data_IF_964815397872
#
_entry.id   IF_964815397872
#
_cell.length_a   1.000
_cell.length_b   1.000
_cell.length_c   1.000
_cell.angle_alpha   90.00
_cell.angle_beta   90.00
_cell.angle_gamma   90.00
#
_symmetry.space_group_name_H-M   'P 1'
#
loop_
_entity.id
_entity.type
_entity.pdbx_description
1 polymer ?
#
# COMPACT_ATOMS: atom_id res chain seq x y z
N UNK A 1 -1.77 -16.89 -44.22
CA UNK A 1 -2.67 -16.25 -43.37
C UNK A 1 -2.88 -16.37 -42.06
N UNK A 2 -1.89 -15.38 -41.10
CA UNK A 2 -1.85 -15.30 -40.00
C UNK A 2 -2.79 -14.70 -39.34
N UNK A 3 -4.02 -15.13 -38.12
CA UNK A 3 -4.89 -14.74 -37.60
C UNK A 3 -3.92 -13.91 -36.63
N UNK A 4 -4.25 -12.64 -36.57
CA UNK A 4 -3.80 -12.01 -35.47
C UNK A 4 -4.22 -12.11 -34.02
N UNK A 5 -3.64 -12.94 -32.76
CA UNK A 5 -4.58 -12.93 -31.44
C UNK A 5 -4.01 -12.00 -30.75
N UNK A 6 -4.91 -11.19 -31.11
CA UNK A 6 -5.24 -9.48 -29.96
C UNK A 6 -4.66 -9.58 -28.72
N UNK A 7 -3.82 -9.68 -27.92
CA UNK A 7 -3.91 -9.91 -26.35
C UNK A 7 -4.94 -8.44 -25.85
N UNK A 8 -5.75 -8.76 -25.31
CA UNK A 8 -6.60 -8.30 -24.65
C UNK A 8 -5.77 -7.83 -23.26
N UNK A 9 -5.13 -6.74 -23.83
CA UNK A 9 -4.87 -6.02 -22.68
C UNK A 9 -5.30 -5.93 -20.63
N UNK A 10 -4.77 -6.64 -19.81
CA UNK A 10 -5.09 -6.85 -18.57
C UNK A 10 -5.42 -5.23 -18.25
N UNK A 11 -6.39 -5.39 -17.09
CA UNK A 11 -6.69 -4.08 -15.78
C UNK A 11 -5.53 -4.26 -15.18
N UNK A 12 -4.62 -3.00 -14.43
CA UNK A 12 -3.70 -4.05 -13.55
C UNK A 12 -4.02 -2.88 -12.27
N UNK A 13 -5.43 -2.69 -11.81
CA UNK A 13 -5.47 -1.98 -10.90
C UNK A 13 -7.07 -2.98 -9.97
N UNK A 14 -7.74 -3.88 -11.28
CA UNK A 14 -9.04 -4.38 -10.90
C UNK A 14 -10.25 -3.37 -10.90
N UNK A 15 -9.69 -2.31 -10.54
CA UNK A 15 -10.55 -1.02 -10.35
C UNK A 15 -10.06 0.46 -11.64
N UNK A 16 -10.84 1.41 -10.73
CA UNK A 16 -10.73 2.69 -11.71
C UNK A 16 -10.27 4.01 -10.40
N UNK A 17 -9.09 3.78 -10.04
CA UNK A 17 -8.67 5.07 -9.40
C UNK A 17 -9.50 6.59 -9.14
N UNK A 18 -9.28 6.96 -8.09
CA UNK A 18 -10.21 7.94 -7.49
C UNK A 18 -9.52 9.33 -7.77
N UNK A 19 -10.58 9.85 -9.19
CA UNK A 19 -9.72 10.83 -9.56
C UNK A 19 -9.73 11.87 -8.43
N UNK A 20 -10.84 12.42 -8.02
CA UNK A 20 -10.29 13.45 -6.76
C UNK A 20 -9.25 13.01 -5.37
N UNK A 21 -9.35 11.82 -5.12
CA UNK A 21 -8.12 11.72 -3.87
C UNK A 21 -6.37 11.97 -4.88
N UNK A 22 -6.94 11.73 -6.22
CA UNK A 22 -4.92 11.88 -7.17
C UNK A 22 -4.71 12.83 -7.14
N UNK A 23 -5.58 13.38 -7.51
CA UNK A 23 -5.71 15.43 -7.95
C UNK A 23 -4.99 15.92 -6.54
N UNK A 24 -5.99 15.94 -5.51
CA UNK A 24 -6.00 16.41 -4.29
C UNK A 24 -4.02 16.04 -3.94
N UNK A 25 -3.79 14.44 -3.76
CA UNK A 25 -2.13 14.32 -3.39
C UNK A 25 -1.06 15.05 -4.39
N UNK A 26 -1.50 14.98 -5.91
CA UNK A 26 -0.90 15.66 -6.68
C UNK A 26 -0.21 16.73 -6.18
N UNK A 27 -1.34 17.63 -5.89
CA UNK A 27 -1.38 18.99 -5.51
C UNK A 27 -0.42 19.20 -4.17
N UNK A 28 -0.80 17.93 -3.36
CA UNK A 28 -0.06 18.48 -1.50
C UNK A 28 1.40 18.19 -2.21
N UNK A 29 1.55 17.44 -2.87
CA UNK A 29 2.74 17.16 -3.18
C UNK A 29 3.51 18.26 -4.09
N UNK A 30 3.20 18.69 -4.79
CA UNK A 30 3.72 19.92 -5.70
C UNK A 30 4.10 21.15 -5.27
N UNK A 31 3.00 21.39 -4.08
CA UNK A 31 3.40 22.53 -3.26
C UNK A 31 4.23 23.02 -2.45
N UNK A 32 4.26 21.65 -1.46
CA UNK A 32 4.86 21.46 -1.11
C UNK A 32 6.26 21.14 -1.24
N UNK A 33 6.77 20.33 -2.08
CA UNK A 33 7.84 20.49 -3.32
C UNK A 33 8.38 22.04 -3.69
N UNK A 34 7.50 22.52 -4.13
CA UNK A 34 8.08 24.21 -4.63
C UNK A 34 7.94 25.06 -3.49
N UNK A 35 7.41 24.88 -2.54
CA UNK A 35 7.84 25.38 -1.24
C UNK A 35 9.10 25.24 -0.43
N UNK A 36 9.34 23.87 -0.09
CA UNK A 36 10.95 23.28 0.08
C UNK A 36 11.79 23.64 -0.46
N UNK A 37 11.65 23.79 -2.51
CA UNK A 37 12.56 23.71 -3.09
C UNK A 37 13.00 25.59 -3.02
N UNK A 38 11.84 26.38 -2.81
CA UNK A 38 12.04 27.99 -2.41
C UNK A 38 13.15 27.92 -1.29
N UNK A 39 12.55 27.61 -0.05
CA UNK A 39 13.52 27.24 1.03
C UNK A 39 14.92 26.65 1.07
N UNK A 40 15.01 25.43 -0.06
CA UNK A 40 16.46 25.19 0.23
C UNK A 40 17.36 26.24 -0.53
N UNK A 41 16.70 26.98 -1.65
CA UNK A 41 17.21 28.28 -2.57
C UNK A 41 17.84 29.52 -1.20
N UNK A 42 16.39 29.76 -0.60
CA UNK A 42 16.81 31.26 -0.24
C UNK A 42 17.43 30.85 0.96
N UNK A 43 17.11 29.89 1.90
CA UNK A 43 18.02 29.90 3.09
C UNK A 43 19.23 28.75 2.88
N UNK A 44 19.97 29.00 1.59
CA UNK A 44 21.26 27.66 1.65
C UNK A 44 20.84 26.41 1.64
N UNK A 45 20.08 25.67 1.55
CA UNK A 45 19.61 24.40 2.60
C UNK A 45 19.70 23.88 1.58
N UNK A 46 21.39 23.11 0.99
CA UNK A 46 21.40 22.37 -0.32
C UNK A 46 21.03 21.06 -0.22
N UNK A 47 20.81 20.76 1.24
CA UNK A 47 21.06 19.36 1.78
C UNK A 47 19.21 18.76 1.26
N UNK A 48 18.34 19.77 1.23
CA UNK A 48 17.20 19.70 0.99
C UNK A 48 16.58 19.19 -0.48
N UNK A 49 17.76 19.83 -1.55
CA UNK A 49 17.37 18.88 -2.51
C UNK A 49 17.53 18.08 -2.89
N UNK A 50 18.57 16.86 -2.66
CA UNK A 50 18.63 15.41 -3.00
C UNK A 50 17.75 14.98 -2.11
N UNK A 51 17.20 15.26 -1.19
CA UNK A 51 16.21 14.26 0.19
C UNK A 51 14.73 14.72 -0.13
N UNK A 52 14.62 16.22 -0.13
CA UNK A 52 13.10 16.67 0.41
C UNK A 52 12.34 16.72 -1.09
N UNK A 53 13.07 17.95 -1.82
CA UNK A 53 12.91 17.95 -3.29
C UNK A 53 12.48 16.68 -4.02
N UNK A 54 13.91 15.74 -3.93
CA UNK A 54 14.12 14.65 -4.63
C UNK A 54 13.04 13.96 -4.50
N UNK A 55 12.36 13.49 -3.25
CA UNK A 55 11.81 12.46 -2.99
C UNK A 55 10.17 13.10 -2.99
N UNK A 56 9.86 14.57 -2.94
CA UNK A 56 9.04 15.10 -3.29
C UNK A 56 8.61 15.12 -4.78
N UNK A 57 9.75 15.16 -5.71
CA UNK A 57 9.63 15.22 -7.34
C UNK A 57 8.40 13.69 -7.40
N UNK A 58 9.18 12.76 -7.04
CA UNK A 58 9.18 11.29 -7.14
C UNK A 58 7.66 11.25 -6.63
N UNK A 59 7.01 11.45 -5.37
CA UNK A 59 5.48 11.64 -5.26
C UNK A 59 5.09 11.78 -6.34
N UNK A 60 4.98 13.43 -6.42
CA UNK A 60 4.17 13.97 -7.87
C UNK A 60 3.85 12.79 -8.92
N UNK A 61 5.06 12.68 -9.43
CA UNK A 61 5.52 11.66 -11.17
C UNK A 61 4.69 10.21 -10.29
N UNK A 62 4.66 10.00 -8.96
CA UNK A 62 4.06 8.58 -8.97
C UNK A 62 2.25 8.89 -8.69
N UNK A 63 1.91 10.17 -7.93
CA UNK A 63 0.80 10.29 -8.22
C UNK A 63 -0.56 11.08 -8.92
N UNK A 64 0.62 11.32 -10.51
CA UNK A 64 0.38 11.96 -11.71
C UNK A 64 0.33 10.67 -12.52
N UNK A 65 0.92 9.61 -12.16
CA UNK A 65 0.63 8.40 -12.77
C UNK A 65 -0.50 7.61 -12.98
N UNK A 66 -0.88 7.85 -11.71
CA UNK A 66 -2.20 7.07 -10.41
C UNK A 66 -3.41 7.80 -11.59
N UNK A 67 -3.46 9.32 -11.43
CA UNK A 67 -4.11 9.87 -12.35
C UNK A 67 -4.21 9.82 -13.52
N UNK A 68 -3.12 9.27 -14.63
CA UNK A 68 -2.87 9.07 -15.99
C UNK A 68 -4.13 7.76 -15.82
N UNK A 69 -3.30 6.83 -14.72
CA UNK A 69 -4.25 5.53 -14.43
C UNK A 69 -6.16 5.69 -14.36
N UNK A 70 -6.36 6.67 -14.27
CA UNK A 70 -7.81 7.20 -13.77
C UNK A 70 -8.32 7.18 -15.42
N UNK A 71 -7.82 8.07 -16.27
CA UNK A 71 -8.76 8.26 -17.70
C UNK A 71 -7.90 7.26 -18.73
N UNK A 72 -6.96 6.33 -18.25
CA UNK A 72 -6.86 5.16 -19.24
C UNK A 72 -6.29 3.59 -17.85
N UNK A 73 -6.95 3.19 -17.58
CA UNK A 73 -6.47 2.04 -16.68
C UNK A 73 -5.73 1.01 -17.39
N UNK A 74 -6.23 0.80 -18.63
CA UNK A 74 -5.14 -0.05 -19.52
C UNK A 74 -3.94 0.33 -19.79
N UNK A 75 -3.29 1.51 -19.23
CA UNK A 75 -1.96 1.85 -19.42
C UNK A 75 -0.76 1.16 -18.44
N UNK A 76 -0.64 0.41 -18.99
CA UNK A 76 0.90 -0.62 -17.94
C UNK A 76 1.81 0.36 -17.39
N UNK A 77 2.33 1.64 -18.45
CA UNK A 77 3.18 2.36 -18.39
C UNK A 77 2.84 3.41 -17.06
N UNK A 78 1.84 3.92 -17.01
CA UNK A 78 1.02 4.36 -16.11
C UNK A 78 0.74 3.84 -14.81
N UNK A 79 0.88 2.71 -14.56
CA UNK A 79 0.82 2.07 -13.38
C UNK A 79 2.25 1.67 -13.15
N UNK A 80 3.09 1.35 -13.90
CA UNK A 80 4.84 1.04 -13.79
C UNK A 80 5.24 2.62 -13.28
N UNK A 81 4.87 3.81 -13.72
CA UNK A 81 5.35 4.53 -12.68
C UNK A 81 4.83 4.76 -12.03
N UNK A 82 3.71 4.88 -11.66
CA UNK A 82 2.95 5.09 -10.04
C UNK A 82 4.01 4.27 -9.04
N UNK A 83 3.66 2.23 -9.59
CA UNK A 83 4.18 2.17 -8.78
C UNK A 83 5.50 2.31 -8.11
N UNK A 84 6.53 2.28 -9.09
CA UNK A 84 8.38 2.59 -9.23
C UNK A 84 7.91 4.10 -7.92
N UNK A 85 7.56 4.93 -8.50
CA UNK A 85 7.64 6.18 -7.93
C UNK A 85 7.32 6.49 -6.72
N UNK A 86 6.26 5.93 -5.98
CA UNK A 86 5.55 5.57 -4.63
C UNK A 86 5.97 4.89 -3.46
N UNK A 87 7.34 3.91 -4.47
CA UNK A 87 7.84 2.81 -3.39
C UNK A 87 9.21 3.28 -3.48
N UNK A 88 9.66 4.73 -4.22
CA UNK A 88 10.87 5.09 -4.12
C UNK A 88 11.26 6.58 -3.97
N UNK A 89 10.11 7.32 -3.49
CA UNK A 89 9.32 8.51 -3.44
C UNK A 89 9.87 8.86 -1.60
N UNK A 90 9.46 7.56 -0.72
CA UNK A 90 9.79 8.06 0.67
C UNK A 90 10.72 8.16 0.93
N UNK A 91 11.67 7.24 0.24
CA UNK A 91 12.97 6.56 0.87
C UNK A 91 14.31 8.29 1.01
N UNK A 92 14.11 9.16 0.30
CA UNK A 92 14.71 10.48 0.30
C UNK A 92 14.41 11.41 1.23
N UNK A 93 12.72 11.22 1.74
CA UNK A 93 12.07 11.81 2.56
C UNK A 93 12.74 11.65 4.27
N UNK A 94 13.20 10.43 4.35
CA UNK A 94 13.63 9.17 5.44
C UNK A 94 15.23 9.98 5.82
N UNK A 95 16.00 10.15 4.47
CA UNK A 95 17.05 10.72 3.96
C UNK A 95 17.23 11.86 5.29
N UNK A 96 16.04 12.78 4.61
CA UNK A 96 16.33 14.23 5.52
C UNK A 96 16.13 14.58 6.73
N UNK A 97 14.94 13.48 7.37
CA UNK A 97 15.36 13.09 8.85
C UNK A 97 16.52 12.65 9.71
N UNK A 98 17.34 12.19 8.72
CA UNK A 98 18.35 11.47 9.14
C UNK A 98 19.66 12.64 9.63
N UNK A 99 19.15 13.73 8.69
CA UNK A 99 20.11 14.44 8.13
C UNK A 99 19.82 15.71 9.58
N UNK A 100 18.57 16.36 9.74
CA UNK A 100 17.91 17.12 10.41
C UNK A 100 17.93 16.28 11.80
N UNK A 101 17.99 15.43 12.15
CA UNK A 101 18.48 15.05 13.54
C UNK A 101 19.49 15.00 13.77
N UNK A 102 20.61 14.96 13.16
CA UNK A 102 22.15 15.49 13.10
C UNK A 102 22.70 16.34 13.75
N UNK A 103 21.77 17.55 13.29
CA UNK A 103 22.23 19.20 13.60
C UNK A 103 21.03 19.19 14.57
N UNK A 104 20.06 18.75 14.81
CA UNK A 104 19.14 18.62 16.34
C UNK A 104 20.42 18.55 17.59
N UNK A 105 21.42 16.64 16.87
CA UNK A 105 22.01 16.31 17.84
C UNK A 105 23.25 17.69 18.14
N UNK A 106 23.94 18.29 17.10
CA UNK A 106 24.96 19.37 17.15
C UNK A 106 24.03 20.60 17.85
N UNK A 107 22.60 20.65 17.80
CA UNK A 107 22.40 22.13 18.56
C UNK A 107 21.88 21.77 20.11
N UNK A 108 21.87 20.60 20.35
CA UNK A 108 21.10 20.56 21.69
C UNK A 108 22.24 19.81 22.83
N UNK A 109 23.81 19.10 22.03
CA UNK A 109 24.96 18.35 22.70
C UNK A 109 24.97 16.61 22.21
N UNK A 110 26.14 16.89 22.22
CA UNK A 110 26.31 15.86 21.49
C UNK A 110 26.81 14.32 22.07
N UNK A 111 26.79 15.08 23.70
CA UNK A 111 27.31 14.03 25.00
C UNK A 111 26.22 12.71 25.17
N UNK A 112 25.32 13.37 25.00
CA UNK A 112 23.51 12.56 24.98
C UNK A 112 23.86 11.35 23.50
N UNK A 113 24.26 11.45 22.92
CA UNK A 113 23.99 10.52 21.80
C UNK A 113 25.09 9.26 22.02
N UNK A 114 24.65 8.20 20.95
CA UNK A 114 25.59 7.18 21.20
C UNK A 114 26.68 7.57 19.59
N UNK A 115 26.42 7.94 18.82
CA UNK A 115 26.74 8.18 17.81
C UNK A 115 27.37 9.82 17.30
N UNK A 116 28.32 10.15 16.85
CA UNK A 116 28.50 11.52 16.56
C UNK A 116 27.61 11.87 15.39
N UNK A 117 26.76 12.83 14.98
CA UNK A 117 25.97 13.49 14.07
C UNK A 117 26.61 13.23 12.93
N UNK A 118 27.75 13.44 12.19
CA UNK A 118 28.09 12.78 11.07
C UNK A 118 28.22 10.57 11.06
N UNK A 119 28.14 10.29 11.98
CA UNK A 119 27.91 8.76 11.77
C UNK A 119 25.76 9.02 11.66
N UNK A 120 25.08 9.24 12.26
CA UNK A 120 23.53 9.47 11.51
C UNK A 120 23.36 9.23 10.43
N UNK A 121 24.19 10.14 9.83
CA UNK A 121 24.58 10.66 8.12
C UNK A 121 24.74 9.87 7.60
N UNK A 122 25.81 9.80 7.74
CA UNK A 122 26.63 8.48 6.74
C UNK A 122 25.89 7.50 6.75
N UNK A 123 25.94 6.26 7.88
CA UNK A 123 24.81 4.71 8.23
C UNK A 123 23.57 4.87 7.70
N UNK A 124 22.67 5.52 8.38
CA UNK A 124 21.27 5.54 7.63
C UNK A 124 20.54 6.32 6.21
N UNK A 125 21.96 7.08 5.93
CA UNK A 125 22.02 7.69 4.32
C UNK A 125 22.32 6.62 3.57
N UNK A 126 23.40 6.11 3.84
CA UNK A 126 23.90 5.45 3.25
C UNK A 126 23.52 3.83 2.78
N UNK A 127 22.48 3.23 4.15
CA UNK A 127 21.79 2.31 3.84
C UNK A 127 20.13 2.35 3.26
N UNK A 128 19.89 3.80 3.13
CA UNK A 128 18.67 3.99 2.09
C UNK A 128 18.82 4.03 0.84
N UNK A 129 20.49 4.47 0.57
CA UNK A 129 20.75 4.28 -1.08
C UNK A 129 20.75 2.68 -1.35
N UNK A 130 21.35 2.01 -0.65
CA UNK A 130 21.52 0.70 -0.46
C UNK A 130 20.24 0.28 -1.12
N UNK A 131 19.01 0.43 0.14
CA UNK A 131 17.49 0.01 0.06
C UNK A 131 17.04 0.50 -1.28
N UNK A 132 17.44 1.83 -1.95
CA UNK A 132 17.05 2.36 -2.97
C UNK A 132 17.04 1.62 -4.39
N UNK A 133 18.55 1.70 -4.65
CA UNK A 133 18.91 0.49 -5.16
C UNK A 133 18.15 -0.95 -5.65
N UNK A 134 18.42 -1.52 -4.64
CA UNK A 134 17.61 -2.82 -4.51
C UNK A 134 16.50 -2.99 -4.36
N UNK A 135 15.46 -1.64 -4.35
CA UNK A 135 14.31 -1.44 -4.81
C UNK A 135 14.12 -1.25 -6.02
N UNK A 136 14.79 -0.22 -6.75
CA UNK A 136 14.69 0.43 -8.35
C UNK A 136 15.26 -1.34 -9.13
N UNK A 137 15.93 -1.93 -8.73
CA UNK A 137 16.68 -2.93 -9.21
C UNK A 137 15.61 -4.12 -9.22
N UNK A 138 14.79 -4.38 -7.96
CA UNK A 138 13.53 -5.14 -8.10
C UNK A 138 12.19 -4.88 -8.95
N UNK A 139 12.22 -3.66 -8.78
CA UNK A 139 10.92 -3.41 -9.83
C UNK A 139 10.97 -3.31 -11.30
N UNK A 140 13.00 -3.15 -11.41
CA UNK A 140 13.06 -3.28 -13.21
C UNK A 140 13.16 -4.61 -13.72
N UNK A 141 13.42 -5.53 -12.80
CA UNK A 141 13.25 -6.84 -13.25
C UNK A 141 11.94 -7.71 -13.13
N UNK A 142 10.63 -6.75 -12.12
CA UNK A 142 9.27 -7.61 -12.28
C UNK A 142 8.71 -6.72 -13.53
N UNK A 143 9.10 -5.26 -13.95
CA UNK A 143 8.45 -4.53 -14.53
C UNK A 143 9.35 -5.52 -16.31
N UNK A 144 10.00 -6.30 -16.26
CA UNK A 144 10.89 -6.93 -17.10
C UNK A 144 10.10 -8.29 -17.41
N UNK A 145 10.03 -8.66 -16.37
CA UNK A 145 9.32 -10.14 -16.09
C UNK A 145 7.94 -9.95 -16.83
N UNK A 146 7.33 -9.13 -16.17
CA UNK A 146 5.92 -8.53 -17.35
C UNK A 146 5.63 -8.41 -18.49
N UNK A 147 6.55 -7.74 -19.20
CA UNK A 147 6.76 -7.42 -20.27
C UNK A 147 7.16 -8.63 -21.32
N UNK A 148 7.90 -9.68 -20.51
CA UNK A 148 8.20 -10.84 -20.87
C UNK A 148 7.47 -11.95 -21.02
N UNK A 149 6.78 -12.09 -20.35
CA UNK A 149 5.08 -13.00 -19.43
C UNK A 149 5.86 -14.21 -18.59
N UNK A 150 7.21 -13.87 -18.14
CA UNK A 150 7.80 -14.38 -17.05
C UNK A 150 7.53 -14.43 -15.78
N UNK A 151 7.66 -15.42 -14.57
CA UNK A 151 7.33 -14.87 -13.54
C UNK A 151 8.45 -14.00 -12.23
N UNK A 152 6.92 -13.25 -12.10
CA UNK A 152 7.19 -11.52 -11.33
C UNK A 152 7.76 -11.92 -10.46
N UNK A 153 8.00 -12.78 -9.29
CA UNK A 153 8.20 -13.25 -8.06
C UNK A 153 9.43 -13.10 -8.01
N UNK A 154 10.56 -13.08 -8.72
CA UNK A 154 11.85 -12.61 -8.52
C UNK A 154 12.00 -11.18 -8.22
N UNK A 155 11.77 -10.40 -8.84
CA UNK A 155 11.35 -8.89 -8.95
C UNK A 155 10.89 -8.49 -7.81
N UNK A 156 9.89 -9.10 -7.29
CA UNK A 156 9.16 -8.56 -6.27
C UNK A 156 9.93 -9.05 -4.69
N UNK A 157 10.28 -10.21 -4.38
CA UNK A 157 11.15 -10.34 -3.57
C UNK A 157 12.51 -9.67 -3.32
N UNK A 158 13.42 -9.50 -4.75
CA UNK A 158 14.11 -8.36 -4.64
C UNK A 158 14.04 -6.96 -4.06
N UNK A 159 12.84 -6.59 -4.73
CA UNK A 159 11.91 -5.14 -4.10
C UNK A 159 11.74 -5.17 -2.56
N UNK A 160 10.89 -6.05 -2.25
CA UNK A 160 10.44 -6.77 -0.78
C UNK A 160 12.21 -6.86 0.30
N UNK A 161 13.28 -7.67 -0.03
CA UNK A 161 14.12 -7.36 0.50
C UNK A 161 14.73 -5.92 0.99
N UNK A 162 14.59 -5.27 0.23
CA UNK A 162 15.21 -3.72 0.08
C UNK A 162 13.92 -3.36 1.27
N UNK A 163 12.99 -3.14 1.36
CA UNK A 163 12.18 -2.57 1.97
C UNK A 163 12.13 -2.93 3.39
N UNK A 164 12.13 -4.49 3.32
CA UNK A 164 12.51 -5.24 4.75
C UNK A 164 13.71 -4.48 5.47
N UNK A 165 14.79 -3.99 4.63
CA UNK A 165 16.36 -4.15 5.06
C UNK A 165 15.87 -2.22 5.84
N UNK A 166 15.34 -1.86 4.79
CA UNK A 166 15.11 -0.35 5.33
C UNK A 166 13.94 0.07 6.44
N UNK A 167 12.95 -1.11 6.73
CA UNK A 167 12.21 -0.94 7.76
C UNK A 167 13.15 -1.29 9.39
N UNK A 168 14.25 -2.35 9.25
CA UNK A 168 15.03 -2.97 9.90
C UNK A 168 15.60 -1.64 10.24
N UNK A 169 16.40 -0.66 9.54
CA UNK A 169 16.89 0.51 9.50
C UNK A 169 16.31 1.97 10.30
N UNK A 170 14.96 2.03 9.83
CA UNK A 170 14.28 3.08 10.62
C UNK A 170 14.07 2.62 11.78
N UNK A 171 13.80 1.28 12.16
CA UNK A 171 13.48 1.02 13.85
C UNK A 171 14.92 0.99 14.23
N UNK A 172 15.72 1.12 14.00
CA UNK A 172 16.79 1.14 14.79
C UNK A 172 17.00 2.40 14.73
N UNK A 173 16.92 3.47 13.95
CA UNK A 173 17.45 4.46 13.75
C UNK A 173 16.39 5.08 14.87
N UNK A 174 14.66 5.10 15.28
CA UNK A 174 14.15 5.47 16.09
C UNK A 174 14.21 5.25 16.91
N UNK A 175 14.52 3.94 17.30
CA UNK A 175 15.57 3.40 19.01
C UNK A 175 16.45 4.55 19.18
N UNK A 176 17.60 4.88 18.09
CA UNK A 176 18.67 5.63 19.00
C UNK A 176 18.05 7.29 19.28
N UNK A 177 16.88 7.75 18.38
CA UNK A 177 16.39 8.77 18.85
C UNK A 177 15.52 9.17 19.99
N UNK A 178 14.73 8.08 20.30
CA UNK A 178 14.26 7.82 22.00
C UNK A 178 15.01 7.73 22.76
N UNK A 179 15.76 7.43 22.43
CA UNK A 179 17.41 6.60 23.45
C UNK A 179 17.74 8.54 24.36
N UNK A 180 18.39 9.13 22.79
CA UNK A 180 18.97 10.19 22.94
C UNK A 180 17.73 11.35 23.65
N UNK A 181 16.82 11.53 23.14
CA UNK A 181 15.70 12.70 23.83
C UNK A 181 15.16 11.80 25.28
N UNK A 182 15.39 10.80 25.42
CA UNK A 182 15.14 10.33 27.09
C UNK A 182 16.51 10.42 27.67
N UNK A 183 17.67 10.56 26.96
CA UNK A 183 18.73 10.84 27.90
C UNK A 183 19.18 12.57 27.90
N UNK A 184 18.51 13.10 26.89
CA UNK A 184 18.54 14.63 26.63
C UNK A 184 17.53 15.04 28.15
N UNK A 185 15.96 14.76 28.11
CA UNK A 185 15.23 14.84 28.84
C UNK A 185 15.33 14.51 30.87
N UNK A 186 15.84 13.00 30.63
CA UNK A 186 16.37 13.04 32.33
C UNK A 186 17.87 13.12 32.17
N UNK A 187 18.37 14.24 31.26
CA UNK A 187 20.23 14.85 32.13
C UNK A 187 20.80 13.89 32.46
N UNK A 188 21.10 12.46 31.89
CA UNK A 188 22.10 11.54 31.54
C UNK A 188 22.62 11.59 30.65
N UNK A 189 23.98 11.93 30.71
CA UNK A 189 24.98 12.11 29.27
C UNK A 189 25.61 10.85 29.20
N UNK A 190 25.83 10.12 28.20
CA UNK A 190 26.42 9.12 27.77
C UNK A 190 27.84 9.04 27.66
N UNK A 191 28.82 10.11 27.26
CA UNK A 191 29.78 10.34 27.86
C UNK A 191 30.15 11.60 28.67
N UNK A 192 31.07 11.47 29.39
CA UNK A 192 32.00 12.33 30.28
C UNK A 192 32.19 13.68 29.65
N UNK A 193 31.75 14.65 29.85
CA UNK A 193 32.43 15.96 28.90
C UNK A 193 33.59 15.68 29.44
N UNK A 194 34.51 14.93 28.58
CA UNK A 194 36.23 15.33 28.14
C UNK A 194 36.14 16.67 27.06
N UNK A 195 35.68 17.62 27.73
CA UNK A 195 36.51 19.26 27.38
C UNK A 195 37.06 19.68 28.21
N UNK A 196 38.38 19.97 27.86
CA UNK A 196 39.33 20.99 28.84
C UNK A 196 38.60 22.23 29.03
N UNK A 197 38.66 21.61 30.20
CA UNK A 197 38.30 23.56 31.52
C UNK A 197 37.98 24.98 30.98
N UNK A 198 37.49 25.24 29.81
CA UNK A 198 37.58 26.59 29.11
C UNK A 198 36.32 26.59 28.91
N UNK A 199 35.14 25.67 28.60
CA UNK A 199 33.62 26.18 28.74
C UNK A 199 32.46 25.92 29.45
N UNK A 200 32.99 26.19 30.92
CA UNK A 200 32.10 25.56 31.70
C UNK A 200 30.87 27.09 32.21
N UNK A 201 30.84 28.08 31.35
CA UNK A 201 29.50 28.96 31.12
C UNK A 201 28.34 29.07 30.47
N UNK A 202 28.55 27.59 29.44
CA UNK A 202 26.98 27.61 29.16
C UNK A 202 25.89 27.17 29.66
N UNK A 203 25.28 27.25 30.46
CA UNK A 203 23.92 26.76 30.78
C UNK A 203 23.43 25.86 29.96
N UNK A 204 22.73 24.44 30.29
CA UNK A 204 21.86 23.50 29.39
C UNK A 204 21.41 23.73 28.17
N UNK A 205 21.36 23.31 26.71
CA UNK A 205 20.85 23.96 25.67
C UNK A 205 19.13 23.85 26.01
N UNK A 206 18.66 24.54 25.72
CA UNK A 206 17.29 24.98 26.34
C UNK A 206 16.42 24.70 25.10
N UNK A 207 15.27 23.90 24.91
CA UNK A 207 14.60 23.28 23.27
C UNK A 207 13.70 24.67 23.29
N UNK A 208 14.29 25.11 22.41
CA UNK A 208 12.95 26.62 21.99
C UNK A 208 11.41 26.16 21.45
N UNK A 209 10.85 26.48 21.53
CA UNK A 209 9.19 26.65 21.30
C UNK A 209 9.33 26.01 19.75
N UNK A 210 10.28 26.14 18.77
CA UNK A 210 10.59 26.03 17.46
C UNK A 210 11.22 24.68 17.30
N UNK A 211 11.59 24.59 17.98
CA UNK A 211 12.80 23.01 17.71
C UNK A 211 11.42 22.15 18.50
N UNK A 212 10.77 22.47 19.61
CA UNK A 212 9.73 21.49 19.76
C UNK A 212 8.81 20.97 18.76
N UNK A 213 8.28 21.87 17.80
CA UNK A 213 7.32 21.78 17.16
C UNK A 213 8.27 21.44 15.96
N UNK A 214 9.19 21.60 15.88
CA UNK A 214 10.15 20.26 14.43
C UNK A 214 10.36 19.12 15.02
N UNK A 215 10.70 19.05 16.25
CA UNK A 215 10.37 17.69 16.72
C UNK A 215 9.24 16.93 16.93
N UNK A 216 8.11 17.59 17.20
CA UNK A 216 7.19 17.13 16.64
C UNK A 216 6.68 16.66 15.32
N UNK A 217 6.68 17.64 14.40
CA UNK A 217 6.91 17.23 12.84
C UNK A 217 7.41 16.21 12.43
N UNK A 218 8.76 16.05 13.00
CA UNK A 218 9.77 15.22 12.63
C UNK A 218 9.59 13.60 13.52
N UNK A 219 9.16 13.78 14.42
CA UNK A 219 8.06 12.73 15.41
C UNK A 219 7.32 12.04 14.39
N UNK A 220 6.14 12.65 14.20
CA UNK A 220 5.27 12.12 12.93
C UNK A 220 5.36 12.00 11.91
N UNK A 221 6.82 12.70 10.98
CA UNK A 221 6.99 12.13 9.91
C UNK A 221 7.40 10.52 9.67
N UNK A 222 8.56 10.61 10.83
CA UNK A 222 8.89 9.11 11.00
C UNK A 222 7.79 8.31 10.99
N UNK A 223 7.06 8.36 12.25
CA UNK A 223 5.88 7.18 12.46
C UNK A 223 4.96 7.15 11.20
N UNK A 224 4.72 8.10 10.07
CA UNK A 224 4.04 7.79 8.58
C UNK A 224 4.76 6.99 8.00
N UNK A 225 5.86 6.96 8.08
CA UNK A 225 6.99 6.55 7.22
C UNK A 225 7.05 5.30 7.67
N UNK A 226 7.11 5.14 8.85
CA UNK A 226 7.16 4.02 9.41
C UNK A 226 5.96 2.59 9.34
N UNK A 227 4.66 3.48 9.35
CA UNK A 227 3.36 2.72 9.35
C UNK A 227 3.59 2.11 7.71
N UNK A 228 3.31 3.05 6.96
CA UNK A 228 3.86 3.17 5.36
C UNK A 228 4.90 1.93 5.01
N UNK A 229 6.06 1.88 5.58
CA UNK A 229 7.24 1.03 5.37
C UNK A 229 6.70 -0.58 5.72
N UNK A 230 5.49 -0.58 7.04
CA UNK A 230 4.95 -2.33 7.57
C UNK A 230 3.83 -2.34 6.71
N UNK A 231 3.23 -1.70 6.23
CA UNK A 231 1.99 -1.78 5.12
C UNK A 231 2.81 -2.47 4.07
N UNK A 232 3.63 -1.70 3.25
CA UNK A 232 4.62 -2.34 2.17
C UNK A 232 4.91 -3.42 2.07
N UNK A 233 5.55 -3.65 3.59
CA UNK A 233 6.35 -5.61 3.87
C UNK A 233 4.85 -6.40 3.77
N UNK A 234 3.76 -6.07 4.31
CA UNK A 234 3.20 -6.85 4.30
C UNK A 234 2.08 -7.12 3.13
N UNK A 235 2.02 -5.82 2.42
CA UNK A 235 1.23 -5.68 1.29
C UNK A 235 1.94 -6.09 -0.30
N UNK A 236 3.56 -6.40 -0.21
CA UNK A 236 4.58 -7.27 -0.98
C UNK A 236 4.83 -8.94 -0.34
N UNK A 237 4.49 -9.16 0.60
CA UNK A 237 4.81 -10.20 1.42
C UNK A 237 3.17 -11.13 0.76
N UNK A 238 2.18 -10.84 0.91
CA UNK A 238 1.44 -11.54 0.52
C UNK A 238 1.25 -11.45 -1.31
N UNK A 239 2.03 -10.92 -1.84
CA UNK A 239 1.82 -10.61 -3.52
C UNK A 239 1.05 -9.46 -3.97
N UNK A 240 1.41 -9.26 -5.28
CA UNK A 240 0.37 -8.28 -5.90
C UNK A 240 -1.40 -8.42 -5.97
N UNK A 241 -1.77 -9.28 -5.56
CA UNK A 241 -2.84 -9.63 -5.49
C UNK A 241 -3.89 -10.54 -4.42
N UNK A 242 -3.41 -10.03 -3.31
CA UNK A 242 -3.31 -10.28 -1.96
C UNK A 242 -4.68 -9.69 -1.04
N UNK A 243 -5.45 -10.24 -0.34
CA UNK A 243 -6.46 -9.65 0.24
C UNK A 243 -6.47 -8.25 0.67
N UNK A 244 -5.41 -7.93 1.00
CA UNK A 244 -5.23 -6.04 1.91
C UNK A 244 -5.59 -5.28 0.51
N UNK A 245 -4.99 -5.59 -0.80
CA UNK A 245 -5.40 -4.96 -1.89
C UNK A 245 -7.16 -5.31 -2.23
N UNK A 246 -7.60 -6.11 -2.18
CA UNK A 246 -9.10 -6.61 -2.49
C UNK A 246 -10.05 -6.07 -1.20
N UNK A 247 -10.01 -5.90 -0.28
CA UNK A 247 -10.80 -5.47 1.00
C UNK A 247 -11.60 -4.71 1.20
N UNK A 248 -11.02 -3.13 -0.14
CA UNK A 248 -12.16 -2.80 -0.39
C UNK A 248 -13.31 -2.84 -0.90
N UNK A 249 -13.23 -4.21 -1.60
CA UNK A 249 -14.26 -4.61 -2.58
C UNK A 249 -16.04 -4.70 -1.99
N UNK A 250 -15.97 -5.03 -0.69
CA UNK A 250 -16.90 -5.56 0.53
C UNK A 250 -17.38 -4.02 1.05
N UNK A 251 -16.29 -2.95 1.17
CA UNK A 251 -16.83 -1.92 1.46
C UNK A 251 -17.79 -0.99 0.45
N UNK A 252 -17.21 -1.10 -0.86
CA UNK A 252 -17.38 -0.26 -2.35
C UNK A 252 -18.59 -1.15 -2.59
N UNK A 253 -19.18 -2.71 -2.49
CA UNK A 253 -20.17 -3.04 -2.88
C UNK A 253 -21.54 -2.32 -2.47
N UNK A 254 -21.29 -2.55 -1.00
CA UNK A 254 -22.70 -1.90 0.18
C UNK A 254 -22.78 -0.55 -0.04
N UNK A 255 -21.50 0.29 -0.50
CA UNK A 255 -21.35 2.17 -0.75
C UNK A 255 -22.28 2.21 -2.74
N UNK A 256 -22.24 0.67 -3.04
CA UNK A 256 -22.62 1.14 -4.90
C UNK A 256 -23.86 0.94 -4.54
N UNK A 257 -24.78 -0.13 -4.13
CA UNK A 257 -25.83 -0.81 -4.01
C UNK A 257 -27.08 0.63 -3.26
N UNK A 258 -26.42 0.89 -2.34
CA UNK A 258 -26.97 2.52 -1.72
C UNK A 258 -28.02 1.93 -0.67
N UNK A 259 -28.83 2.89 -0.18
CA UNK A 259 -30.07 3.17 0.71
C UNK A 259 -31.03 1.91 0.43
N UNK A 260 -31.25 0.74 1.29
CA UNK A 260 -32.00 -0.48 0.81
C UNK A 260 -31.50 -1.49 0.54
N UNK A 261 -29.88 -1.64 0.01
CA UNK A 261 -29.38 -2.86 -0.89
C UNK A 261 -28.67 -3.78 0.37
N UNK A 262 -28.96 -4.38 -0.10
CA UNK A 262 -28.17 -6.23 0.32
C UNK A 262 -27.40 -6.80 0.17
N UNK A 263 -26.36 -6.76 0.84
CA UNK A 263 -25.15 -7.78 0.33
C UNK A 263 -24.81 -8.79 0.94
N UNK A 264 -24.83 -10.36 0.28
CA UNK A 264 -24.46 -11.06 1.03
C UNK A 264 -23.34 -11.44 0.49
N UNK A 265 -22.23 -12.02 1.75
CA UNK A 265 -20.89 -12.91 1.86
C UNK A 265 -20.92 -13.63 2.17
N UNK A 266 -20.37 -14.82 1.35
CA UNK A 266 -20.36 -16.47 1.76
C UNK A 266 -18.44 -16.42 1.53
N UNK A 267 -17.85 -17.48 2.91
CA UNK A 267 -16.80 -17.75 2.38
C UNK A 267 -16.99 -19.43 3.60
N UNK A 268 -15.76 -20.31 3.00
CA UNK A 268 -16.16 -21.01 3.41
C UNK A 268 -14.99 -21.68 4.73
N UNK A 269 -14.29 -20.75 4.89
CA UNK A 269 -13.32 -20.75 6.22
C UNK A 269 -14.00 -19.65 7.41
N UNK A 270 -14.74 -20.66 8.58
CA UNK A 270 -15.54 -19.52 9.62
C UNK A 270 -14.42 -18.43 10.33
N UNK A 271 -13.31 -18.61 10.37
CA UNK A 271 -12.48 -17.63 10.31
C UNK A 271 -12.43 -16.34 9.88
N UNK A 272 -12.21 -16.72 8.83
CA UNK A 272 -12.35 -15.99 7.92
C UNK A 272 -13.68 -14.63 7.92
N UNK A 273 -14.62 -15.57 8.12
CA UNK A 273 -16.17 -14.69 8.46
C UNK A 273 -16.07 -13.87 9.68
N UNK A 274 -15.44 -14.76 11.02
CA UNK A 274 -15.63 -14.13 11.53
C UNK A 274 -14.26 -12.59 11.71
N UNK A 275 -13.50 -13.08 10.93
CA UNK A 275 -12.35 -11.53 10.88
C UNK A 275 -12.77 -10.79 10.09
N UNK A 276 -13.76 -10.82 8.70
CA UNK A 276 -14.52 -9.94 8.10
C UNK A 276 -15.79 -8.77 8.82
N UNK A 277 -16.34 -9.90 9.70
CA UNK A 277 -17.19 -9.25 10.41
C UNK A 277 -17.04 -8.48 11.59
N UNK A 278 -15.54 -8.36 11.90
CA UNK A 278 -14.79 -7.55 13.04
C UNK A 278 -14.43 -6.40 12.42
N UNK A 279 -13.43 -6.52 11.03
CA UNK A 279 -13.25 -5.22 10.03
C UNK A 279 -14.40 -4.60 9.52
N UNK A 280 -15.55 -5.08 9.61
CA UNK A 280 -16.80 -4.56 8.88
C UNK A 280 -16.98 -3.63 10.14
N UNK A 281 -17.11 -4.21 11.09
CA UNK A 281 -17.49 -3.18 12.54
C UNK A 281 -16.57 -2.54 13.03
N UNK A 282 -15.56 -2.25 12.53
CA UNK A 282 -14.33 -1.72 12.70
C UNK A 282 -14.16 -0.17 11.87
N UNK A 283 -14.76 -0.50 10.18
CA UNK A 283 -14.65 0.17 9.08
C UNK A 283 -16.46 1.28 9.86
N UNK A 284 -17.26 1.00 10.53
CA UNK A 284 -18.23 1.38 10.83
C UNK A 284 -19.56 0.97 10.41
N UNK A 285 -19.41 -0.02 9.56
CA UNK A 285 -20.56 -0.76 9.03
C UNK A 285 -21.45 -1.75 9.78
N UNK A 286 -21.45 -1.52 11.12
CA UNK A 286 -21.81 -2.64 12.79
C UNK A 286 -23.32 -1.80 12.67
N UNK A 287 -23.92 -0.99 12.09
CA UNK A 287 -25.58 -1.12 11.86
C UNK A 287 -25.77 -1.41 10.83
N UNK A 288 -25.19 -1.63 9.44
CA UNK A 288 -25.16 -2.39 8.57
C UNK A 288 -25.43 -3.95 8.61
N UNK A 289 -24.63 -4.65 9.68
CA UNK A 289 -24.50 -6.06 9.79
C UNK A 289 -25.78 -6.22 10.64
N UNK A 290 -25.94 -5.43 11.84
CA UNK A 290 -27.14 -5.62 12.88
C UNK A 290 -28.53 -5.48 12.02
N UNK A 291 -28.82 -5.03 11.03
CA UNK A 291 -29.84 -4.55 10.39
C UNK A 291 -29.96 -5.29 9.20
N UNK A 292 -28.98 -6.11 9.02
CA UNK A 292 -28.82 -7.18 7.82
C UNK A 292 -28.91 -6.98 6.71
N UNK A 293 -28.78 -5.35 6.21
CA UNK A 293 -28.06 -4.85 4.92
C UNK A 293 -26.83 -5.65 4.80
N UNK A 294 -25.90 -6.19 5.32
CA UNK A 294 -25.20 -6.59 4.94
C UNK A 294 -25.04 -8.28 6.12
N UNK A 295 -25.13 -9.66 5.17
CA UNK A 295 -25.26 -10.67 5.92
C UNK A 295 -23.54 -11.39 5.51
N UNK A 296 -23.01 -11.76 6.53
CA UNK A 296 -21.37 -12.40 6.42
C UNK A 296 -22.12 -13.99 7.03
N UNK A 297 -21.48 -14.82 5.72
CA UNK A 297 -22.17 -16.26 6.58
C UNK A 297 -21.15 -17.52 5.68
N UNK A 298 -19.92 -18.41 6.95
CA UNK A 298 -19.41 -19.37 6.81
C UNK A 298 -20.57 -20.77 5.66
N UNK A 299 -19.64 -20.76 4.64
CA UNK A 299 -20.91 -21.82 3.98
C UNK A 299 -19.76 -22.21 2.66
N UNK A 300 -19.93 -23.30 2.02
CA UNK A 300 -19.28 -23.32 0.43
C UNK A 300 -20.00 -22.59 -0.71
N UNK A 301 -19.39 -21.46 -1.28
CA UNK A 301 -20.02 -20.55 -1.97
C UNK A 301 -19.88 -21.24 -3.24
N UNK A 302 -19.91 -22.64 -3.62
CA UNK A 302 -20.51 -23.08 -4.95
C UNK A 302 -21.76 -23.40 -5.21
N UNK A 303 -22.41 -23.27 -3.73
CA UNK A 303 -23.74 -23.27 -3.66
C UNK A 303 -24.87 -22.16 -3.67
N UNK A 304 -23.69 -21.28 -3.50
CA UNK A 304 -24.57 -20.05 -2.81
C UNK A 304 -25.46 -19.93 -1.88
N UNK A 305 -26.08 -18.72 -2.34
CA UNK A 305 -26.93 -18.44 -0.78
C UNK A 305 -28.38 -18.41 -1.41
N UNK A 306 -29.48 -19.08 -1.55
CA UNK A 306 -30.67 -19.48 -2.03
C UNK A 306 -31.73 -18.76 -1.30
N UNK A 307 -31.34 -18.27 0.10
CA UNK A 307 -32.69 -17.75 1.07
C UNK A 307 -32.77 -16.32 0.66
N UNK A 308 -31.62 -15.76 0.26
CA UNK A 308 -30.97 -14.20 0.05
C UNK A 308 -31.40 -14.15 -1.63
N UNK A 309 -31.83 -14.91 -2.43
CA UNK A 309 -31.51 -14.85 -3.52
C UNK A 309 -33.05 -14.28 -4.22
N UNK A 310 -33.57 -14.02 -5.30
CA UNK A 310 -32.92 -13.76 -6.53
C UNK A 310 -31.39 -12.87 -6.22
N UNK A 311 -30.20 -12.48 -6.98
CA UNK A 311 -29.56 -11.58 -6.91
C UNK A 311 -29.55 -10.50 -8.45
N UNK A 312 -29.49 -9.22 -8.28
CA UNK A 312 -29.21 -8.88 -9.36
C UNK A 312 -27.77 -8.57 -9.48
N UNK A 313 -26.57 -8.81 -9.14
CA UNK A 313 -25.70 -9.13 -8.96
C UNK A 313 -24.72 -10.21 -8.37
N UNK A 314 -24.07 -11.10 -8.85
CA UNK A 314 -23.35 -12.10 -8.22
C UNK A 314 -21.90 -12.15 -8.54
N UNK A 315 -20.77 -11.54 -7.84
CA UNK A 315 -19.10 -11.98 -7.83
C UNK A 315 -18.59 -13.14 -7.14
N UNK A 316 -17.60 -13.32 -7.86
CA UNK A 316 -16.88 -14.62 -6.99
C UNK A 316 -15.80 -14.89 -7.15
N UNK A 317 -14.68 -14.66 -6.19
CA UNK A 317 -13.47 -13.82 -5.92
C UNK A 317 -12.60 -15.25 -5.79
N UNK A 318 -12.84 -15.70 -6.25
CA UNK A 318 -12.09 -17.72 -6.61
C UNK A 318 -12.32 -18.44 -7.53
N UNK A 319 -11.70 -19.05 -8.62
CA UNK A 319 -11.25 -19.75 -9.95
C UNK A 319 -12.09 -20.94 -9.35
N UNK A 320 -13.45 -20.77 -10.12
CA UNK A 320 -14.27 -22.11 -10.53
C UNK A 320 -13.21 -23.36 -11.40
N UNK A 321 -13.54 -24.59 -11.50
CA UNK A 321 -13.49 -25.34 -12.86
C UNK A 321 -14.30 -25.28 -13.66
N UNK A 322 -15.76 -24.85 -13.57
CA UNK A 322 -16.89 -24.55 -13.97
C UNK A 322 -17.64 -23.93 -13.21
N UNK A 323 -18.65 -22.80 -14.43
CA UNK A 323 -19.80 -21.96 -13.58
C UNK A 323 -20.52 -23.06 -12.53
N UNK A 324 -20.80 -23.17 -11.35
CA UNK A 324 -21.39 -23.84 -10.32
C UNK A 324 -22.90 -23.22 -10.89
N UNK A 325 -23.72 -24.48 -10.78
CA UNK A 325 -24.84 -24.07 -11.17
C UNK A 325 -26.05 -23.44 -10.25
N UNK A 326 -25.89 -23.61 -9.15
CA UNK A 326 -26.44 -23.16 -8.37
C UNK A 326 -26.21 -21.34 -8.25
N UNK A 327 -25.26 -21.15 -8.46
CA UNK A 327 -25.55 -19.35 -8.73
C UNK A 327 -25.84 -18.87 -9.79
N UNK A 328 -26.02 -19.61 -11.08
CA UNK A 328 -26.85 -19.52 -12.03
C UNK A 328 -28.13 -19.49 -11.84
N UNK A 329 -28.75 -20.38 -11.12
CA UNK A 329 -30.06 -20.12 -10.67
C UNK A 329 -30.83 -19.03 -10.12
N UNK A 330 -29.51 -18.60 -8.86
CA UNK A 330 -29.68 -17.66 -8.00
C UNK A 330 -29.48 -16.06 -8.61
N UNK A 331 -29.10 -16.27 -10.13
CA UNK A 331 -29.45 -15.20 -10.29
C UNK A 331 -30.78 -14.52 -10.98
N UNK A 332 -30.78 -13.23 -10.35
CA UNK A 332 -31.67 -12.28 -10.80
C UNK A 332 -32.17 -12.83 -12.72
N UNK A 333 -33.79 -12.07 -13.08
CA UNK A 333 -33.62 -11.83 -14.79
C UNK A 333 -34.45 -10.61 -14.34
N UNK A 334 -33.64 -9.50 -14.84
CA UNK A 334 -32.17 -9.35 -15.59
C UNK A 334 -31.36 -9.57 -14.20
N UNK A 335 -29.93 -9.75 -14.49
CA UNK A 335 -28.95 -10.22 -14.02
C UNK A 335 -27.64 -10.39 -14.21
N UNK A 336 -26.15 -9.82 -13.67
CA UNK A 336 -25.17 -10.04 -13.78
C UNK A 336 -23.81 -10.66 -12.81
N UNK A 337 -23.80 -11.68 -13.30
CA UNK A 337 -22.54 -12.42 -12.83
C UNK A 337 -21.06 -12.28 -13.51
N UNK A 338 -20.18 -12.29 -12.26
CA UNK A 338 -18.89 -12.23 -12.51
C UNK A 338 -18.15 -13.29 -12.06
N UNK A 339 -17.86 -14.42 -12.34
CA UNK A 339 -16.46 -15.34 -12.39
C UNK A 339 -15.47 -15.78 -12.85
N UNK A 340 -14.12 -16.26 -12.67
CA UNK A 340 -13.35 -16.59 -12.57
C UNK A 340 -13.39 -18.23 -12.97
N UNK A 341 -13.16 -18.50 -14.61
CA UNK A 341 -13.46 -20.00 -14.54
C UNK A 341 -11.95 -20.29 -15.17
N UNK A 342 -11.74 -21.81 -15.05
CA UNK A 342 -10.45 -22.53 -15.59
C UNK A 342 -9.70 -22.68 -14.29
N UNK A 343 -8.85 -24.04 -14.80
CA UNK A 343 -7.90 -24.87 -13.56
C UNK A 343 -6.87 -23.95 -13.57
N UNK A 344 -5.92 -24.52 -14.62
CA UNK A 344 -4.56 -23.53 -14.96
C UNK A 344 -4.56 -22.44 -15.45
N UNK A 345 -5.37 -22.19 -16.92
CA UNK A 345 -5.57 -20.89 -17.55
C UNK A 345 -7.32 -20.97 -17.17
N UNK A 346 -6.98 -19.64 -16.69
CA UNK A 346 -8.64 -18.93 -15.80
C UNK A 346 -8.99 -17.54 -16.42
N UNK A 347 -10.13 -17.43 -17.28
CA UNK A 347 -10.49 -16.36 -17.55
C UNK A 347 -11.81 -16.49 -16.92
N UNK A 348 -12.41 -14.28 -16.57
CA UNK A 348 -13.15 -14.15 -16.02
C UNK A 348 -14.27 -14.35 -17.00
N UNK A 349 -15.39 -15.40 -16.44
CA UNK A 349 -16.45 -14.90 -17.49
C UNK A 349 -17.73 -13.90 -17.19
N UNK A 350 -18.04 -13.14 -17.62
CA UNK A 350 -19.53 -12.42 -17.37
C UNK A 350 -20.76 -13.16 -18.03
N UNK A 351 -21.62 -13.34 -17.17
CA UNK A 351 -22.55 -13.59 -17.37
C UNK A 351 -23.80 -12.98 -17.30
N UNK A 352 -24.50 -13.06 -18.42
CA UNK A 352 -25.57 -11.96 -18.65
C UNK A 352 -26.54 -12.98 -18.60
N UNK A 353 -27.72 -12.28 -17.49
CA UNK A 353 -29.04 -13.09 -17.81
C UNK A 353 -30.19 -12.04 -17.72
N UNK A 354 -30.87 -12.12 -19.26
CA UNK A 354 -31.96 -11.23 -19.18
C UNK A 354 -33.25 -11.32 -18.97
N UNK A 355 -34.29 -10.23 -18.92
CA UNK A 355 -35.66 -10.49 -18.28
C UNK A 355 -36.51 -11.36 -19.04
N UNK A 356 -36.16 -12.19 -19.71
CA UNK A 356 -36.64 -13.13 -20.60
C UNK A 356 -36.23 -14.57 -19.87
N UNK A 357 -35.10 -14.50 -19.20
CA UNK A 357 -33.95 -15.88 -18.53
C UNK A 357 -32.91 -16.27 -19.36
N UNK A 358 -33.16 -15.65 -20.34
CA UNK A 358 -31.94 -16.22 -21.77
C UNK A 358 -30.32 -15.70 -20.56
N UNK A 359 -29.47 -16.77 -20.73
CA UNK A 359 -28.02 -16.72 -20.17
C UNK A 359 -27.17 -16.55 -21.56
N UNK A 360 -26.55 -15.45 -21.53
CA UNK A 360 -25.54 -15.18 -22.06
C UNK A 360 -23.83 -15.01 -22.04
N UNK A 361 -22.83 -16.05 -21.94
CA UNK A 361 -21.95 -16.01 -21.35
C UNK A 361 -20.27 -15.21 -22.36
N UNK A 362 -20.27 -14.35 -21.55
CA UNK A 362 -19.02 -13.54 -22.77
C UNK A 362 -17.74 -14.02 -21.30
N UNK A 363 -16.66 -14.36 -22.17
CA UNK A 363 -15.24 -14.33 -21.99
C UNK A 363 -14.71 -13.16 -21.49
N UNK A 364 -14.12 -12.78 -20.66
CA UNK A 364 -13.70 -10.87 -20.35
C UNK A 364 -12.35 -11.06 -20.78
N UNK A 365 -11.65 -11.60 -19.86
CA UNK A 365 -10.24 -11.67 -19.65
C UNK A 365 -9.45 -12.97 -19.31
N UNK A 366 -8.14 -13.36 -19.54
CA UNK A 366 -7.58 -14.31 -18.91
C UNK A 366 -7.23 -13.22 -16.94
N UNK A 367 -7.40 -14.27 -16.46
CA UNK A 367 -6.82 -13.82 -15.06
C UNK A 367 -6.39 -15.21 -13.98
N UNK A 368 -5.72 -14.87 -12.96
CA UNK A 368 -5.17 -15.46 -12.24
C UNK A 368 -6.03 -15.56 -10.60
N UNK A 369 -6.33 -16.42 -9.88
CA UNK A 369 -7.15 -16.44 -8.76
C UNK A 369 -7.17 -18.08 -7.66
N UNK A 370 -6.97 -17.47 -6.53
CA UNK A 370 -7.02 -18.81 -6.10
C UNK A 370 -7.80 -19.51 -5.86
N UNK A 371 -8.12 -21.07 -6.40
CA UNK A 371 -9.32 -21.87 -6.36
C UNK A 371 -10.33 -22.13 -5.89
N UNK A 372 -11.72 -22.33 -6.24
CA UNK A 372 -12.80 -22.22 -5.90
C UNK A 372 -12.92 -23.96 -5.16
N UNK A 373 -12.62 -24.45 -4.37
CA UNK A 373 -12.50 -25.72 -3.87
C UNK A 373 -12.92 -26.02 -2.52
N UNK A 374 -12.96 -27.62 -2.09
CA UNK A 374 -13.00 -27.50 -0.82
C UNK A 374 -12.21 -27.34 0.35
N UNK A 375 -12.42 -26.85 1.55
CA UNK A 375 -12.06 -26.38 2.60
C UNK A 375 -10.57 -26.77 3.28
N UNK A 376 -11.07 -28.62 2.99
CA UNK A 376 -10.14 -29.04 3.70
C UNK A 376 -8.47 -28.72 2.86
N UNK A 377 -8.54 -28.65 1.00
CA UNK A 377 -7.61 -28.66 0.60
C UNK A 377 -7.00 -27.26 0.29
N UNK A 378 -7.68 -26.07 1.12
CA UNK A 378 -7.63 -24.52 0.96
C UNK A 378 -6.53 -24.92 2.69
N UNK A 379 -6.67 -25.45 3.55
CA UNK A 379 -6.32 -25.35 5.16
C UNK A 379 -4.55 -26.36 5.11
N UNK A 380 -4.97 -27.21 4.36
CA UNK A 380 -3.40 -27.83 4.17
C UNK A 380 -1.88 -27.52 3.60
N UNK A 381 -1.75 -26.31 3.51
CA UNK A 381 -1.19 -26.14 2.83
C UNK A 381 0.46 -25.47 3.66
#
# INVERSE_FOLDING_TARGET
MSSNSTSIAHNPYSYTPSEAVTIIMVALFLISTVVHTGQAVRSKLWYLLPTVVFGGLLEVVGWAGRLWSHYDVMNMTAYQIQALCTVLGPTPLLAANFIIFGKIIEQLGTCYSRLTPKYYTIIFCSSDIISLFVQGAGGGLAAMASRNGTSISMGSNVMLGGIIFQLAVIVIFTACAVEYFTRFSKDRPLRASVTPIEKQEEGRARMSPKLKIMLGGLSFNTLCLTIRAIYRVVELSEGWGGPIMKTELYFILHHLVGEGGKVVGIDHIPELVDWSVENLKKDGLGKALDSKEIEMMAGDGRLGYAAGGPYDAIHVGAAAPTVPPALLEQLASPGRMFIPVGNFMQSIEQIDKDENGNVTTKRIMAVRYVPLTDRDKQVDF
#
